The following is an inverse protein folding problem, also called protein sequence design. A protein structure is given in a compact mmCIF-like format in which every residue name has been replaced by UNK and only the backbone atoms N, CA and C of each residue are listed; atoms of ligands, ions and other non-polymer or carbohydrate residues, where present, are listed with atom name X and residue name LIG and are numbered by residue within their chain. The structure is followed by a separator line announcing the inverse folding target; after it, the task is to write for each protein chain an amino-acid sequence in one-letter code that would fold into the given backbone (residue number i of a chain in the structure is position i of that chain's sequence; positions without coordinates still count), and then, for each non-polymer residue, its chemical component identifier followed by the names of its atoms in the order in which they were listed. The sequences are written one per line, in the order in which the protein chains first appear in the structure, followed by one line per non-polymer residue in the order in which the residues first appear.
data_IF_172195351635
#
_entry.id   IF_172195351635
#
_cell.length_a   1.000
_cell.length_b   1.000
_cell.length_c   1.000
_cell.angle_alpha   90.00
_cell.angle_beta   90.00
_cell.angle_gamma   90.00
#
_symmetry.space_group_name_H-M   'P 1'
#
loop_
_entity.id
_entity.type
_entity.pdbx_description
1 polymer ?
#
# COMPACT_ATOMS: atom_id res chain seq x y z
N UNK A 1 -13.65 -3.83 -20.43
CA UNK A 1 -13.79 -3.24 -18.90
C UNK A 1 -13.06 -3.34 -18.26
N UNK A 2 -12.50 -1.92 -17.67
CA UNK A 2 -12.07 -2.04 -16.07
C UNK A 2 -12.68 -2.47 -15.29
N UNK A 3 -11.81 -3.21 -14.56
CA UNK A 3 -12.94 -3.43 -12.94
C UNK A 3 -12.37 -2.78 -11.54
N UNK A 4 -10.54 -3.13 -11.67
CA UNK A 4 -10.44 -2.38 -10.76
C UNK A 4 -8.93 -1.66 -11.32
N UNK A 5 -8.42 -0.53 -10.87
CA UNK A 5 -7.50 -0.20 -10.95
C UNK A 5 -6.72 0.72 -10.00
N UNK A 6 -5.62 0.43 -8.93
CA UNK A 6 -4.99 0.99 -8.40
C UNK A 6 -4.74 2.24 -8.50
N UNK A 7 -5.15 3.75 -7.41
CA UNK A 7 -5.42 5.49 -8.20
C UNK A 7 -3.36 5.49 -7.91
N UNK A 8 -2.69 5.90 -8.87
CA UNK A 8 -1.42 5.76 -8.47
C UNK A 8 -1.32 7.12 -7.97
N UNK A 9 -2.22 8.09 -7.86
CA UNK A 9 -2.28 9.72 -7.55
C UNK A 9 -2.72 9.30 -5.93
N UNK A 10 -2.80 8.49 -5.49
CA UNK A 10 -3.22 7.70 -3.96
C UNK A 10 -1.82 7.76 -3.67
N UNK A 11 -1.25 6.59 -4.05
CA UNK A 11 0.44 5.96 -4.18
C UNK A 11 1.21 7.75 -4.00
N UNK A 12 1.55 8.46 -4.80
CA UNK A 12 2.09 9.75 -4.89
C UNK A 12 1.87 10.88 -3.66
N UNK A 13 0.62 10.43 -2.93
CA UNK A 13 -0.32 11.40 -1.96
C UNK A 13 0.76 11.17 -0.71
N UNK A 14 0.93 9.06 -0.38
CA UNK A 14 1.18 9.04 0.10
C UNK A 14 2.78 9.04 0.88
N UNK A 15 3.74 9.29 -0.80
CA UNK A 15 5.04 9.33 -0.71
C UNK A 15 5.00 11.03 -0.11
N UNK A 16 4.60 11.88 -0.39
CA UNK A 16 4.94 13.43 -0.13
C UNK A 16 4.14 13.35 1.39
N UNK A 17 3.06 12.42 1.75
CA UNK A 17 3.01 13.06 3.09
C UNK A 17 3.99 11.83 4.45
N UNK A 18 4.74 11.33 3.62
CA UNK A 18 5.95 10.79 4.31
C UNK A 18 6.74 11.43 4.37
N UNK A 19 7.02 11.54 3.39
CA UNK A 19 8.67 13.27 3.53
C UNK A 19 8.30 14.27 3.97
N UNK A 20 7.05 14.86 3.86
CA UNK A 20 6.67 16.00 5.00
C UNK A 20 6.77 15.75 6.38
N UNK A 21 5.86 14.43 6.86
CA UNK A 21 6.13 14.06 8.11
C UNK A 21 7.75 13.63 8.52
N UNK A 22 8.52 13.29 7.67
CA UNK A 22 9.86 12.95 8.45
C UNK A 22 10.82 14.46 8.45
N UNK A 23 10.24 15.25 7.41
CA UNK A 23 11.22 16.52 7.54
C UNK A 23 10.90 17.79 8.77
N UNK A 24 9.46 17.02 8.82
CA UNK A 24 8.93 17.84 10.63
C UNK A 24 9.50 17.23 11.82
N UNK A 25 9.74 15.69 11.68
CA UNK A 25 10.80 15.12 12.45
C UNK A 25 11.98 15.40 12.77
N UNK A 26 12.54 15.45 11.94
CA UNK A 26 13.85 15.90 11.27
C UNK A 26 14.09 17.36 11.85
N UNK A 27 13.40 18.34 11.77
CA UNK A 27 13.14 19.44 12.39
C UNK A 27 12.87 19.62 13.55
N UNK A 28 12.39 19.28 13.92
CA UNK A 28 12.26 18.74 15.40
C UNK A 28 13.08 18.41 16.36
N UNK A 29 13.87 17.02 15.75
CA UNK A 29 15.32 16.49 16.68
C UNK A 29 16.42 17.69 16.15
N UNK A 30 16.60 18.46 15.29
CA UNK A 30 17.25 19.66 14.80
C UNK A 30 17.13 20.64 16.23
N UNK A 31 16.16 21.30 16.35
CA UNK A 31 15.43 22.15 17.67
C UNK A 31 15.88 21.86 18.92
N UNK A 32 15.43 20.08 19.14
CA UNK A 32 15.60 19.45 20.55
C UNK A 32 17.10 19.63 20.42
N UNK A 33 17.95 19.60 19.66
CA UNK A 33 19.47 18.89 20.09
C UNK A 33 19.73 20.80 19.87
N UNK A 34 19.71 21.77 19.23
CA UNK A 34 20.96 22.81 18.72
C UNK A 34 19.83 24.13 19.74
N UNK A 35 18.52 24.22 19.65
CA UNK A 35 17.86 25.28 19.98
C UNK A 35 17.80 25.33 21.33
N UNK A 36 16.87 24.50 21.53
CA UNK A 36 15.68 24.04 23.01
C UNK A 36 16.61 24.07 24.36
N UNK A 37 17.81 22.50 24.29
CA UNK A 37 18.97 22.25 25.10
C UNK A 37 20.06 22.82 24.87
N UNK A 38 20.62 24.15 25.25
CA UNK A 38 21.47 23.98 26.09
C UNK A 38 22.82 23.48 26.56
N UNK A 39 23.64 22.64 25.97
CA UNK A 39 24.59 21.60 26.79
C UNK A 39 24.66 21.97 28.34
N UNK A 40 25.00 23.13 28.81
CA UNK A 40 25.62 23.30 30.08
C UNK A 40 24.45 23.58 31.39
N UNK A 41 23.12 23.36 30.71
CA UNK A 41 22.52 23.89 31.53
C UNK A 41 21.79 22.36 32.20
N UNK A 42 21.49 21.03 31.43
CA UNK A 42 20.98 19.88 31.61
C UNK A 42 22.20 18.56 31.96
N UNK A 43 22.42 17.98 33.27
CA UNK A 43 23.55 17.56 33.65
C UNK A 43 22.53 15.77 34.15
N UNK A 44 23.49 14.60 33.82
CA UNK A 44 22.97 13.72 34.57
C UNK A 44 21.46 13.10 34.00
N UNK A 45 20.98 12.43 34.95
CA UNK A 45 19.27 11.66 33.95
C UNK A 45 18.14 12.41 33.59
N UNK A 46 18.41 14.05 33.89
CA UNK A 46 17.28 15.02 33.21
C UNK A 46 18.06 14.87 31.56
N UNK A 47 19.39 15.33 31.32
CA UNK A 47 19.74 15.16 30.09
C UNK A 47 19.36 14.24 29.18
N UNK A 48 19.45 12.62 29.80
CA UNK A 48 19.35 11.69 29.10
C UNK A 48 17.59 11.32 29.08
N UNK A 49 16.83 11.88 29.75
CA UNK A 49 15.32 11.88 29.87
C UNK A 49 14.65 12.45 28.70
N UNK A 50 15.44 14.11 28.44
CA UNK A 50 14.54 15.34 27.80
C UNK A 50 15.60 15.36 26.59
N UNK A 51 16.55 15.04 26.60
CA UNK A 51 17.55 15.34 24.93
C UNK A 51 17.90 13.85 24.80
N UNK A 52 18.47 12.88 25.15
CA UNK A 52 19.12 11.43 24.78
C UNK A 52 17.23 10.91 24.03
N UNK A 53 17.02 10.68 24.98
CA UNK A 53 15.34 9.69 24.78
C UNK A 53 14.71 9.60 23.53
N UNK A 54 14.22 11.50 23.47
CA UNK A 54 13.23 11.68 22.26
C UNK A 54 14.14 11.65 21.24
N UNK A 55 15.29 12.42 21.73
CA UNK A 55 15.63 12.52 19.90
C UNK A 55 15.98 10.72 18.95
N UNK A 56 16.47 9.23 19.98
CA UNK A 56 16.27 8.09 19.67
C UNK A 56 14.95 7.72 19.35
N UNK A 57 14.22 8.12 20.16
CA UNK A 57 12.73 7.64 19.55
C UNK A 57 12.73 8.14 18.27
N UNK A 58 12.68 9.62 18.27
CA UNK A 58 12.30 10.67 16.74
C UNK A 58 12.78 9.95 15.64
N UNK A 59 14.13 9.81 15.69
CA UNK A 59 15.26 8.60 14.93
C UNK A 59 14.85 7.72 14.12
N UNK A 60 14.32 6.80 15.37
CA UNK A 60 13.66 5.72 14.71
C UNK A 60 12.62 5.78 14.22
N UNK A 61 11.77 6.84 14.58
CA UNK A 61 10.13 7.21 13.47
C UNK A 61 10.61 7.64 12.13
N UNK A 62 11.67 8.34 12.04
CA UNK A 62 12.47 8.79 10.68
C UNK A 62 12.59 7.60 9.92
N UNK A 63 13.45 6.24 10.40
CA UNK A 63 13.85 5.51 9.70
C UNK A 63 12.36 4.85 9.49
N UNK A 64 11.55 4.51 10.36
CA UNK A 64 10.35 3.40 9.48
C UNK A 64 9.67 4.46 8.58
N UNK A 65 9.70 5.27 8.72
CA UNK A 65 8.72 6.87 7.65
C UNK A 65 9.61 6.38 6.36
N UNK A 66 10.90 6.00 6.37
CA UNK A 66 11.70 6.22 5.04
C UNK A 66 11.75 5.09 4.79
N UNK A 67 11.55 3.46 5.28
CA UNK A 67 11.55 2.56 4.68
C UNK A 67 9.91 2.49 4.32
N UNK A 68 8.79 2.77 5.06
CA UNK A 68 7.58 3.06 4.23
C UNK A 68 7.54 3.54 2.75
N UNK A 69 7.87 4.81 2.98
CA UNK A 69 8.06 5.68 1.34
C UNK A 69 9.20 4.84 0.52
N UNK A 70 9.90 4.39 0.94
CA UNK A 70 10.60 3.74 -0.37
C UNK A 70 9.82 2.45 -0.71
N UNK A 71 9.17 1.77 0.01
CA UNK A 71 8.24 0.67 -0.43
C UNK A 71 7.48 0.93 -1.42
N UNK A 72 6.81 2.12 -1.04
CA UNK A 72 5.81 3.02 -2.24
C UNK A 72 6.64 3.54 -3.56
N UNK A 73 7.59 3.94 -3.37
CA UNK A 73 8.44 4.51 -4.34
C UNK A 73 8.39 4.01 -4.99
N UNK A 74 9.15 2.17 -4.46
CA UNK A 74 9.27 0.90 -5.14
C UNK A 74 7.74 0.25 -6.04
N UNK A 75 7.39 0.55 -5.76
CA UNK A 75 5.70 0.02 -6.33
C UNK A 75 5.47 1.24 -7.59
N UNK A 76 5.51 2.36 -7.47
CA UNK A 76 5.51 3.63 -8.50
C UNK A 76 6.39 3.48 -9.85
N UNK A 77 7.93 2.86 -9.53
CA UNK A 77 8.94 2.81 -10.04
C UNK A 77 8.31 1.58 -10.91
N UNK A 78 7.98 0.31 -10.21
CA UNK A 78 7.85 -0.94 -11.13
C UNK A 78 6.36 -0.82 -11.91
N UNK A 79 5.66 0.53 -12.12
CA UNK A 79 4.05 0.65 -12.25
C UNK A 79 4.60 1.34 -13.89
N UNK A 80 5.76 2.74 -13.62
CA UNK A 80 6.10 3.54 -14.70
C UNK A 80 7.41 2.81 -15.71
N UNK A 81 7.62 1.72 -15.08
CA UNK A 81 8.79 1.22 -16.46
C UNK A 81 8.45 -0.24 -16.49
N UNK A 82 7.27 -0.65 -17.12
CA UNK A 82 6.80 -2.15 -17.17
C UNK A 82 7.40 -3.19 -16.66
N UNK A 83 8.04 -3.09 -15.24
CA UNK A 83 8.37 -3.61 -14.76
C UNK A 83 7.09 -5.04 -14.14
N UNK A 84 5.80 -4.86 -14.70
CA UNK A 84 5.00 -5.81 -14.08
C UNK A 84 4.89 -6.76 -14.84
N UNK A 85 4.25 -8.02 -14.23
CA UNK A 85 3.44 -9.11 -14.77
C UNK A 85 2.43 -9.04 -15.08
N UNK A 86 1.41 -10.00 -16.09
CA UNK A 86 0.33 -9.88 -16.74
C UNK A 86 -0.19 -11.38 -16.29
N UNK A 87 -1.19 -11.83 -16.41
CA UNK A 87 -1.95 -13.12 -16.66
C UNK A 87 -3.28 -13.14 -17.32
N UNK A 88 -3.99 -13.29 -18.19
CA UNK A 88 -5.00 -13.63 -18.58
C UNK A 88 -5.44 -15.11 -18.90
N UNK A 89 -6.85 -15.44 -18.26
CA UNK A 89 -7.16 -16.36 -18.21
C UNK A 89 -8.85 -15.93 -17.17
N UNK A 90 -9.84 -17.10 -17.46
CA UNK A 90 -10.80 -16.85 -16.47
C UNK A 90 -10.46 -17.02 -15.12
N UNK A 91 -11.76 -15.95 -14.09
CA UNK A 91 -11.39 -15.95 -12.64
C UNK A 91 -11.85 -17.54 -12.45
N UNK A 92 -10.82 -17.94 -11.40
CA UNK A 92 -11.32 -19.51 -10.68
C UNK A 92 -11.15 -18.78 -9.44
N UNK A 93 -12.00 -19.42 -8.60
CA UNK A 93 -11.76 -19.90 -6.80
C UNK A 93 -12.05 -18.20 -6.14
N UNK A 94 -12.99 -17.60 -6.70
CA UNK A 94 -13.49 -16.14 -6.18
C UNK A 94 -14.09 -16.19 -4.83
N UNK A 95 -13.54 -15.63 -3.89
CA UNK A 95 -13.60 -15.73 -2.46
C UNK A 95 -14.30 -14.05 -2.22
N UNK A 96 -14.99 -13.52 -1.72
CA UNK A 96 -15.22 -12.71 -1.36
C UNK A 96 -15.98 -12.34 -0.01
N UNK A 97 -15.02 -11.22 1.04
CA UNK A 97 -15.48 -11.27 2.47
C UNK A 97 -15.76 -9.33 2.66
N UNK A 98 -16.50 -8.91 3.26
CA UNK A 98 -16.64 -7.98 3.58
C UNK A 98 -15.41 -7.66 4.60
N UNK A 99 -14.62 -6.35 4.33
CA UNK A 99 -13.37 -5.54 4.73
C UNK A 99 -14.43 -5.06 5.48
N UNK A 100 -13.56 -4.80 6.83
CA UNK A 100 -13.85 -3.62 7.55
C UNK A 100 -12.89 -2.81 8.05
N UNK A 101 -13.28 -1.59 7.38
CA UNK A 101 -12.07 -0.17 7.44
C UNK A 101 -12.09 0.46 8.67
N UNK A 102 -11.21 0.12 9.26
CA UNK A 102 -11.42 1.26 10.77
C UNK A 102 -11.46 2.64 10.63
N UNK A 103 -12.03 3.45 10.75
CA UNK A 103 -12.61 4.40 10.76
C UNK A 103 -12.90 5.26 9.65
N UNK A 104 -13.42 4.38 8.40
CA UNK A 104 -14.34 4.75 7.13
C UNK A 104 -15.62 4.01 7.64
N UNK A 105 -16.77 4.96 7.38
CA UNK A 105 -17.75 4.02 7.07
C UNK A 105 -18.36 3.48 6.26
N UNK A 106 -17.72 3.50 5.08
CA UNK A 106 -17.84 2.87 3.42
C UNK A 106 -17.86 1.11 3.86
N UNK A 107 -18.37 0.33 3.31
CA UNK A 107 -18.51 -1.15 3.28
C UNK A 107 -17.49 -1.22 1.78
N UNK A 108 -16.18 -2.22 2.31
CA UNK A 108 -15.51 -2.73 1.50
C UNK A 108 -15.34 -4.10 1.02
N UNK A 109 -14.97 -4.85 0.38
CA UNK A 109 -14.68 -5.91 0.05
C UNK A 109 -13.18 -6.44 0.56
N UNK A 110 -12.73 -7.43 0.67
CA UNK A 110 -11.44 -8.28 0.07
C UNK A 110 -11.73 -9.76 -0.61
N UNK A 111 -11.02 -9.98 -1.77
CA UNK A 111 -11.12 -10.61 -2.72
C UNK A 111 -9.74 -11.43 -2.79
N UNK A 112 -10.23 -12.49 -2.96
CA UNK A 112 -8.99 -13.20 -3.54
C UNK A 112 -9.49 -14.67 -4.56
N UNK A 113 -8.97 -14.62 -5.43
CA UNK A 113 -9.43 -15.62 -7.05
C UNK A 113 -7.89 -16.07 -7.60
N UNK A 114 -7.66 -16.97 -8.35
CA UNK A 114 -6.88 -17.44 -9.09
C UNK A 114 -7.45 -17.36 -10.83
N UNK A 115 -6.45 -16.85 -11.78
CA UNK A 115 -6.33 -16.89 -12.79
C UNK A 115 -5.14 -17.71 -13.98
N UNK A 116 -5.31 -18.15 -14.13
CA UNK A 116 -4.24 -19.12 -14.95
C UNK A 116 -3.42 -19.31 -14.42
N UNK A 117 -3.83 -20.11 -12.93
CA UNK A 117 -2.67 -20.75 -12.34
C UNK A 117 -2.23 -19.78 -11.14
N UNK A 118 -2.04 -18.56 -11.56
CA UNK A 118 -1.26 -17.33 -10.56
C UNK A 118 -2.81 -17.43 -9.02
N UNK A 119 -2.31 -17.26 -7.93
CA UNK A 119 -2.90 -17.09 -6.74
C UNK A 119 -3.38 -15.96 -6.46
N UNK A 120 -4.25 -14.72 -6.48
CA UNK A 120 -4.61 -13.56 -5.67
C UNK A 120 -4.82 -13.68 -4.56
N UNK A 121 -3.98 -13.86 -3.75
CA UNK A 121 -4.48 -13.85 -2.22
C UNK A 121 -5.49 -12.23 -1.50
N UNK A 122 -6.16 -12.57 -0.85
CA UNK A 122 -6.74 -11.68 0.25
C UNK A 122 -5.89 -10.51 0.74
N UNK A 123 -5.40 -9.18 -0.03
CA UNK A 123 -4.46 -8.47 0.01
C UNK A 123 -5.39 -7.45 1.62
N UNK A 124 -3.95 -7.49 2.62
CA UNK A 124 -4.66 -6.13 3.90
C UNK A 124 -4.33 -5.06 3.04
N UNK A 125 -4.09 -4.65 1.89
CA UNK A 125 -3.38 -2.99 1.20
C UNK A 125 -4.75 -2.88 0.51
N UNK A 126 -4.84 -3.53 -0.69
CA UNK A 126 -6.29 -3.56 -1.51
C UNK A 126 -7.45 -3.90 -0.95
N UNK A 127 -8.29 -3.26 -0.67
CA UNK A 127 -9.98 -3.57 -0.42
C UNK A 127 -10.53 -2.70 -1.72
N UNK A 128 -11.50 -3.24 -2.14
CA UNK A 128 -12.29 -3.52 -3.33
C UNK A 128 -13.56 -3.04 -3.18
N UNK A 129 -13.99 -1.93 -3.78
CA UNK A 129 -15.75 -1.02 -3.20
C UNK A 129 -16.37 -2.19 -3.90
N UNK A 130 -17.61 -1.98 -3.34
CA UNK A 130 -19.12 -2.87 -3.82
C UNK A 130 -19.17 -3.12 -5.10
N UNK A 131 -18.77 -2.22 -5.67
CA UNK A 131 -19.00 -2.04 -7.15
C UNK A 131 -17.57 -3.04 -8.21
N UNK A 132 -16.76 -2.82 -7.67
CA UNK A 132 -15.52 -3.92 -8.08
C UNK A 132 -15.75 -5.35 -7.79
N UNK A 133 -15.89 -5.25 -6.66
CA UNK A 133 -16.38 -6.52 -5.93
C UNK A 133 -17.31 -7.03 -6.91
N UNK A 134 -18.42 -6.73 -6.97
CA UNK A 134 -19.91 -6.76 -8.14
C UNK A 134 -19.42 -7.42 -9.47
N UNK A 135 -18.35 -6.60 -10.00
CA UNK A 135 -17.86 -6.62 -11.50
C UNK A 135 -16.85 -7.84 -11.15
N UNK A 136 -16.49 -8.13 -10.54
CA UNK A 136 -15.31 -9.34 -10.22
C UNK A 136 -16.45 -10.42 -10.16
N UNK A 137 -17.64 -10.63 -9.67
CA UNK A 137 -18.34 -11.48 -9.36
C UNK A 137 -19.07 -11.63 -10.95
N UNK A 138 -19.53 -10.46 -11.31
CA UNK A 138 -19.93 -10.93 -12.63
C UNK A 138 -19.17 -11.50 -14.16
N UNK A 139 -18.04 -10.98 -13.75
CA UNK A 139 -16.87 -11.47 -14.81
C UNK A 139 -16.86 -13.31 -14.57
N UNK A 140 -16.98 -13.47 -13.46
CA UNK A 140 -16.82 -14.98 -13.20
C UNK A 140 -17.92 -15.46 -13.28
N UNK A 141 -19.07 -15.08 -13.21
CA UNK A 141 -20.33 -15.54 -13.61
C UNK A 141 -20.68 -15.86 -15.22
N UNK A 142 -19.99 -14.75 -15.88
CA UNK A 142 -20.46 -14.98 -17.09
C UNK A 142 -18.99 -15.63 -17.73
N UNK A 143 -18.23 -16.23 -17.13
CA UNK A 143 -16.81 -16.74 -17.43
C UNK A 143 -15.99 -15.87 -18.72
N UNK A 144 -15.86 -14.25 -17.86
CA UNK A 144 -15.35 -13.65 -19.00
C UNK A 144 -13.94 -13.80 -18.95
N UNK A 145 -13.00 -13.59 -20.13
CA UNK A 145 -11.43 -13.52 -20.06
C UNK A 145 -11.07 -11.85 -19.27
N UNK A 146 -10.30 -12.39 -18.53
CA UNK A 146 -10.00 -11.11 -17.45
C UNK A 146 -8.29 -11.30 -17.56
N UNK A 147 -7.82 -9.73 -17.75
CA UNK A 147 -6.44 -9.57 -17.70
C UNK A 147 -5.84 -8.80 -16.02
N UNK A 148 -5.37 -9.48 -15.82
CA UNK A 148 -4.37 -9.29 -14.18
C UNK A 148 -2.82 -8.63 -14.67
N UNK A 149 -2.85 -7.44 -14.21
CA UNK A 149 -1.67 -6.77 -14.24
C UNK A 149 -0.99 -6.94 -12.75
N UNK A 150 0.06 -7.22 -12.41
CA UNK A 150 0.26 -7.45 -11.09
C UNK A 150 2.06 -7.33 -11.05
N UNK A 151 2.52 -6.47 -9.75
CA UNK A 151 3.39 -6.96 -9.14
C UNK A 151 3.86 -7.95 -8.14
N UNK A 152 5.01 -8.69 -8.07
CA UNK A 152 5.42 -9.31 -6.90
C UNK A 152 6.01 -8.60 -5.50
N UNK A 153 5.24 -9.06 -4.75
CA UNK A 153 5.73 -8.44 -3.13
C UNK A 153 7.02 -8.56 -2.66
N UNK A 154 7.82 -7.60 -2.55
CA UNK A 154 9.34 -7.80 -2.07
C UNK A 154 9.87 -8.78 -1.20
N UNK A 155 8.72 -8.91 -0.05
CA UNK A 155 8.98 -9.66 0.89
C UNK A 155 8.25 -11.24 1.01
N UNK A 156 7.48 -11.20 0.75
CA UNK A 156 6.45 -12.32 0.71
C UNK A 156 6.21 -13.36 -0.67
N UNK A 157 6.54 -12.12 -1.70
CA UNK A 157 6.63 -12.80 -2.95
C UNK A 157 5.58 -12.98 -3.49
N UNK A 158 4.11 -12.99 -2.94
CA UNK A 158 2.86 -12.79 -3.53
C UNK A 158 2.55 -12.02 -4.64
N UNK A 159 1.82 -12.35 -5.03
CA UNK A 159 1.19 -11.31 -6.38
C UNK A 159 0.23 -10.01 -5.83
N UNK A 160 0.70 -9.24 -6.56
CA UNK A 160 -0.27 -7.78 -6.27
C UNK A 160 -0.79 -7.65 -6.97
N UNK A 161 -2.54 -7.53 -7.24
CA UNK A 161 -2.79 -6.61 -8.44
C UNK A 161 -3.19 -5.46 -8.43
N UNK A 162 -2.39 -4.84 -9.71
CA UNK A 162 -2.92 -3.06 -9.67
C UNK A 162 -3.76 -2.56 -10.44
N UNK A 163 -4.17 -3.91 -11.56
CA UNK A 163 -5.37 -3.42 -12.37
C UNK A 163 -6.01 -5.25 -12.84
N UNK A 164 -7.19 -4.66 -13.29
CA UNK A 164 -8.06 -6.22 -13.56
C UNK A 164 -9.11 -5.57 -14.63
N UNK A 165 -8.87 -6.25 -16.01
CA UNK A 165 -9.49 -5.82 -16.85
C UNK A 165 -10.41 -7.22 -17.53
N UNK A 166 -11.63 -7.17 -17.91
CA UNK A 166 -12.31 -7.97 -18.72
C UNK A 166 -11.60 -7.58 -20.24
N UNK A 167 -10.88 -8.38 -20.50
CA UNK A 167 -10.98 -8.20 -22.25
C UNK A 167 -11.42 -9.00 -23.07
N UNK A 168 -12.63 -10.28 -23.07
CA UNK A 168 -13.11 -10.75 -23.65
C UNK A 168 -13.99 -10.95 -22.92
N UNK A 169 -15.54 -10.72 -23.47
CA UNK A 169 -17.01 -10.99 -23.11
C UNK A 169 -17.24 -12.26 -23.66
N UNK A 170 -17.75 -13.27 -23.36
CA UNK A 170 -18.19 -14.60 -23.87
C UNK A 170 -19.93 -14.14 -24.05
N UNK A 171 -20.29 -13.70 -25.44
CA UNK A 171 -21.38 -13.98 -25.64
C UNK A 171 -22.24 -15.44 -25.63
N UNK A 172 -23.42 -15.56 -24.43
CA UNK A 172 -23.67 -16.43 -24.54
C UNK A 172 -25.16 -16.36 -25.26
#
# INVERSE_FOLDING_TARGET
MIIFQTDTSEIYGNIILFIIIALVLLAVVIWLNFIYFKPKELKGIFFVLFKIFPTIVLSIEIIFLSIGAFDEIHKVSSLNNDKYLSVQGNIEDLIIEEAYVRGDPAIYYDCSFVVDGVEFPFSNYDYYTVEEAQSLKDANENEDIVKVSYFLDRKSKEPIPFKVQVVETQEK
#
